data_IF_415442162943
#
_entry.id   IF_415442162943
#
_cell.length_a   1.000
_cell.length_b   1.000
_cell.length_c   1.000
_cell.angle_alpha   90.00
_cell.angle_beta   90.00
_cell.angle_gamma   90.00
#
_symmetry.space_group_name_H-M   'P 1'
#
loop_
_entity.id
_entity.type
_entity.pdbx_description
1 polymer ?
#
# COMPACT_ATOMS: atom_id res chain seq x y z
N UNK A 1 -6.63 3.94 -26.41
CA UNK A 1 -7.41 3.77 -25.17
C UNK A 1 -6.32 3.72 -23.84
N UNK A 2 -6.22 4.65 -23.28
CA UNK A 2 -5.34 5.16 -22.56
C UNK A 2 -5.81 5.79 -21.59
N UNK A 3 -6.81 5.15 -20.76
CA UNK A 3 -7.50 6.00 -19.01
C UNK A 3 -7.60 4.82 -17.22
N UNK A 4 -6.08 4.07 -17.45
CA UNK A 4 -6.17 3.57 -16.25
C UNK A 4 -5.00 3.68 -15.77
N UNK A 5 -4.57 4.84 -15.73
CA UNK A 5 -2.90 5.56 -15.17
C UNK A 5 -3.05 6.08 -14.00
N UNK A 6 -3.79 6.16 -13.17
CA UNK A 6 -3.89 7.40 -12.56
C UNK A 6 -4.74 7.03 -10.65
N UNK A 7 -4.56 6.15 -10.39
CA UNK A 7 -4.93 4.74 -9.45
C UNK A 7 -3.73 4.80 -8.32
N UNK A 8 -2.80 5.45 -8.54
CA UNK A 8 -1.51 5.79 -7.68
C UNK A 8 -1.13 7.06 -7.19
N UNK A 9 -1.26 7.06 -5.96
CA UNK A 9 -0.36 6.58 -4.60
C UNK A 9 -1.11 7.39 -3.26
N UNK A 10 -2.25 6.80 -2.75
CA UNK A 10 -2.47 7.06 -1.40
C UNK A 10 -2.01 6.06 -0.19
N UNK A 11 -1.12 5.08 -1.04
CA UNK A 11 -1.02 3.99 0.10
C UNK A 11 0.06 3.01 -0.21
N UNK A 12 0.64 4.27 1.18
CA UNK A 12 2.50 3.05 1.95
C UNK A 12 1.21 1.79 2.10
N UNK A 13 0.02 1.89 2.69
CA UNK A 13 -0.87 0.57 2.71
C UNK A 13 -1.60 -0.18 2.19
N UNK A 14 -1.77 0.85 1.10
CA UNK A 14 -2.88 0.09 -0.02
C UNK A 14 -1.91 -0.64 -1.27
N UNK A 15 -0.65 -0.71 -1.03
CA UNK A 15 0.85 -1.30 -1.71
C UNK A 15 0.73 -2.69 -1.83
N UNK A 16 0.21 -3.77 -0.94
CA UNK A 16 0.09 -5.29 -1.31
C UNK A 16 -1.01 -5.60 -1.79
N UNK A 17 -1.76 -5.00 -2.56
CA UNK A 17 -3.23 -5.15 -2.85
C UNK A 17 -3.06 -4.24 -4.30
N UNK A 18 -2.00 -3.29 -4.52
CA UNK A 18 -2.66 -2.25 -6.10
C UNK A 18 -1.38 -3.02 -6.70
N UNK A 19 -0.45 -3.72 -6.40
CA UNK A 19 0.90 -4.31 -6.83
C UNK A 19 0.75 -5.53 -7.99
N UNK A 20 -0.94 -5.55 -8.15
CA UNK A 20 -0.92 -6.61 -9.43
C UNK A 20 -1.20 -5.40 -10.56
N UNK A 21 -0.97 -4.52 -10.57
CA UNK A 21 -0.93 -3.91 -12.07
C UNK A 21 0.27 -3.32 -12.80
N UNK A 22 1.64 -4.18 -12.23
CA UNK A 22 2.37 -3.17 -13.09
C UNK A 22 3.73 -4.69 -13.11
N UNK A 23 4.12 -5.85 -13.59
CA UNK A 23 5.30 -6.66 -13.86
C UNK A 23 6.39 -5.91 -15.01
N UNK A 24 7.50 -5.43 -14.35
CA UNK A 24 8.28 -5.00 -15.59
C UNK A 24 9.62 -6.20 -15.00
N UNK A 25 9.87 -6.76 -15.93
CA UNK A 25 11.27 -7.97 -16.08
C UNK A 25 12.29 -6.99 -15.57
N UNK A 26 12.82 -7.19 -14.52
CA UNK A 26 14.70 -6.62 -14.22
C UNK A 26 15.11 -7.88 -13.21
N UNK A 27 16.25 -7.93 -13.82
CA UNK A 27 17.50 -8.23 -13.48
C UNK A 27 17.75 -8.91 -11.89
N UNK A 28 18.23 -10.17 -11.79
CA UNK A 28 18.64 -10.64 -10.73
C UNK A 28 17.54 -10.65 -9.55
N UNK A 29 16.78 -11.01 -10.08
CA UNK A 29 15.94 -11.22 -9.22
C UNK A 29 15.81 -12.45 -7.52
N UNK A 30 16.34 -11.60 -6.19
CA UNK A 30 15.96 -12.84 -5.05
C UNK A 30 15.00 -13.83 -5.70
N UNK A 31 15.18 -15.07 -5.37
CA UNK A 31 14.59 -16.25 -4.75
C UNK A 31 12.68 -15.85 -4.47
N UNK A 32 12.79 -14.71 -3.82
CA UNK A 32 11.79 -13.80 -2.92
C UNK A 32 10.70 -13.21 -3.84
N UNK A 33 11.82 -12.18 -4.34
CA UNK A 33 10.77 -11.77 -5.58
C UNK A 33 10.29 -12.12 -6.82
N UNK A 34 11.14 -13.43 -7.49
CA UNK A 34 10.41 -14.32 -8.61
C UNK A 34 9.60 -15.22 -8.04
N UNK A 35 9.14 -15.50 -6.49
CA UNK A 35 8.02 -16.17 -5.91
C UNK A 35 6.85 -15.23 -6.37
N UNK A 36 6.95 -14.16 -5.49
CA UNK A 36 6.21 -13.10 -5.70
C UNK A 36 5.62 -12.41 -7.16
N UNK A 37 6.71 -12.37 -8.14
CA UNK A 37 6.21 -12.22 -9.33
C UNK A 37 5.57 -13.43 -9.92
N UNK A 38 5.98 -14.45 -10.05
CA UNK A 38 4.75 -15.66 -9.93
C UNK A 38 3.64 -15.70 -9.84
N UNK A 39 3.54 -15.42 -8.55
CA UNK A 39 2.04 -15.56 -7.92
C UNK A 39 1.25 -14.07 -8.32
N UNK A 40 1.94 -13.18 -8.79
CA UNK A 40 1.03 -11.78 -9.07
C UNK A 40 0.55 -12.31 -10.31
N UNK A 41 1.03 -12.95 -11.55
CA UNK A 41 0.76 -13.30 -12.84
C UNK A 41 -0.14 -14.15 -12.63
N UNK A 42 0.05 -15.36 -11.56
CA UNK A 42 -0.97 -16.43 -11.35
C UNK A 42 -2.10 -15.27 -11.40
N UNK A 43 -2.49 -14.71 -10.31
CA UNK A 43 -3.89 -14.26 -9.56
C UNK A 43 -4.14 -13.02 -10.67
N UNK A 44 -3.31 -12.26 -11.60
CA UNK A 44 -3.71 -11.66 -12.99
C UNK A 44 -4.20 -12.66 -14.24
N UNK A 45 -4.01 -14.21 -14.07
CA UNK A 45 -4.40 -15.07 -15.42
C UNK A 45 -5.70 -15.52 -14.84
N UNK A 46 -5.69 -15.83 -13.42
CA UNK A 46 -6.66 -16.64 -13.11
C UNK A 46 -7.73 -15.47 -13.17
N UNK A 47 -7.52 -14.32 -12.49
CA UNK A 47 -9.03 -13.37 -12.58
C UNK A 47 -9.22 -12.66 -14.22
N UNK A 48 -8.61 -12.88 -14.91
CA UNK A 48 -8.86 -13.00 -16.45
C UNK A 48 -10.23 -14.14 -16.77
N UNK A 49 -10.20 -15.10 -15.95
CA UNK A 49 -10.71 -16.43 -16.99
C UNK A 49 -12.38 -16.28 -16.51
N UNK A 50 -13.37 -16.47 -17.50
CA UNK A 50 -14.92 -16.53 -16.98
C UNK A 50 -15.51 -16.99 -15.43
N UNK A 51 -14.35 -18.20 -15.07
CA UNK A 51 -14.66 -19.01 -14.04
C UNK A 51 -12.98 -19.44 -13.33
N UNK A 52 -12.81 -18.14 -12.55
CA UNK A 52 -11.50 -18.25 -11.88
C UNK A 52 -11.38 -19.26 -11.18
N UNK A 53 -10.10 -20.02 -10.75
CA UNK A 53 -9.50 -20.98 -9.35
C UNK A 53 -9.95 -20.07 -8.25
N UNK A 54 -10.60 -20.65 -7.64
CA UNK A 54 -10.94 -20.36 -6.16
C UNK A 54 -9.62 -20.53 -5.18
N UNK A 55 -8.85 -21.51 -5.11
CA UNK A 55 -7.80 -21.73 -4.36
C UNK A 55 -6.97 -20.13 -4.00
N UNK A 56 -6.99 -20.29 -2.68
CA UNK A 56 -6.25 -19.37 -1.78
C UNK A 56 -4.95 -19.62 -2.60
N UNK A 57 -4.84 -17.59 -3.21
CA UNK A 57 -3.16 -17.63 -3.08
C UNK A 57 -2.46 -16.74 -2.10
N UNK A 58 -1.70 -17.14 -1.69
CA UNK A 58 -0.64 -16.82 -0.32
C UNK A 58 0.71 -16.07 -0.45
N UNK A 59 0.78 -14.90 -0.24
CA UNK A 59 1.66 -14.44 -0.04
C UNK A 59 2.64 -13.93 1.28
N UNK A 60 3.72 -14.40 1.24
CA UNK A 60 4.68 -14.49 2.24
C UNK A 60 5.05 -12.35 2.63
N UNK A 61 5.23 -11.97 4.20
CA UNK A 61 5.99 -11.19 4.28
C UNK A 61 7.06 -11.20 3.60
N UNK A 62 7.99 -11.78 3.60
CA UNK A 62 9.09 -11.91 2.98
C UNK A 62 9.34 -11.80 1.10
N UNK A 63 8.55 -12.11 0.61
CA UNK A 63 8.26 -11.67 -0.60
C UNK A 63 7.61 -10.49 -0.85
N UNK A 64 6.81 -9.92 0.06
CA UNK A 64 6.33 -8.70 -0.13
C UNK A 64 7.41 -7.61 -0.04
N UNK A 65 7.92 -7.71 1.00
CA UNK A 65 8.91 -6.91 1.32
C UNK A 65 10.27 -7.09 -0.18
N UNK A 66 10.87 -7.81 0.14
CA UNK A 66 11.79 -8.28 -0.89
C UNK A 66 11.16 -7.24 -2.39
N UNK A 67 10.40 -7.65 -2.86
CA UNK A 67 9.50 -7.20 -3.89
C UNK A 67 9.99 -5.64 -4.18
N UNK A 68 8.86 -5.03 -3.18
CA UNK A 68 8.99 -3.40 -2.90
C UNK A 68 10.66 -2.91 -2.99
N UNK A 69 11.07 -3.65 -1.98
CA UNK A 69 12.59 -2.86 -2.31
C UNK A 69 13.43 -3.58 -3.14
N UNK A 70 13.33 -4.60 -4.43
CA UNK A 70 13.82 -4.44 -5.77
C UNK A 70 13.54 -3.23 -6.65
N UNK A 71 12.41 -2.66 -6.32
CA UNK A 71 11.98 -1.54 -7.06
C UNK A 71 11.19 -1.73 -8.08
N UNK A 72 10.63 -2.69 -7.85
CA UNK A 72 10.32 -3.71 -9.38
C UNK A 72 8.66 -2.56 -8.83
N UNK A 73 7.99 -1.56 -7.65
CA UNK A 73 7.26 -1.11 -7.91
C UNK A 73 7.90 0.38 -7.27
N UNK A 74 7.24 1.45 -8.23
CA UNK A 74 7.98 3.09 -7.79
C UNK A 74 7.10 3.37 -7.04
N UNK A 75 8.00 4.04 -6.25
CA UNK A 75 7.29 4.11 -4.25
C UNK A 75 7.01 5.90 -4.85
N UNK A 76 6.00 6.27 -3.88
CA UNK A 76 5.61 8.08 -4.27
C UNK A 76 7.09 8.83 -3.37
N UNK A 77 6.94 9.64 -4.78
CA UNK A 77 7.88 11.23 -4.63
C UNK A 77 7.93 11.69 -2.80
N UNK A 78 8.82 11.58 -2.10
CA UNK A 78 9.38 11.58 -0.72
C UNK A 78 9.31 10.03 0.17
N UNK A 79 8.84 9.25 -0.48
CA UNK A 79 9.19 7.47 -0.11
C UNK A 79 9.83 7.55 -0.39
N UNK A 80 10.76 6.72 0.77
CA UNK A 80 12.69 6.28 0.49
C UNK A 80 12.24 4.84 0.35
N UNK A 81 11.71 4.49 1.73
CA UNK A 81 11.88 2.74 1.64
C UNK A 81 10.21 2.75 2.35
N UNK A 82 9.69 1.58 2.59
CA UNK A 82 9.12 0.74 3.12
C UNK A 82 9.25 -0.81 3.33
N UNK A 83 8.70 -0.65 4.77
CA UNK A 83 8.46 -2.34 5.45
C UNK A 83 7.62 -2.47 5.69
N UNK A 84 6.67 -3.64 5.56
CA UNK A 84 5.28 -4.49 6.05
C UNK A 84 5.29 -5.57 7.14
N UNK A 85 5.12 -5.47 7.81
CA UNK A 85 4.59 -6.76 8.82
C UNK A 85 3.26 -6.84 9.10
N UNK A 86 2.73 -8.29 8.06
CA UNK A 86 1.71 -8.48 8.72
C UNK A 86 1.15 -9.67 10.30
N UNK A 87 0.32 -8.84 10.82
CA UNK A 87 -0.82 -9.93 12.04
C UNK A 87 -1.89 -10.09 11.89
N UNK A 88 -2.87 -10.74 12.29
CA UNK A 88 -3.97 -11.11 12.15
C UNK A 88 -4.69 -9.58 12.00
N UNK A 89 -5.49 -9.40 10.96
CA UNK A 89 -6.14 -7.96 10.08
C UNK A 89 -5.70 -6.86 10.40
N UNK A 90 -4.20 -6.69 10.92
CA UNK A 90 -3.32 -5.78 11.17
C UNK A 90 -2.18 -5.43 9.93
N UNK A 91 -1.72 -4.89 9.66
CA UNK A 91 -0.57 -4.20 9.11
C UNK A 91 0.14 -3.22 9.60
N UNK A 92 1.57 -3.53 9.91
CA UNK A 92 2.29 -2.44 10.44
C UNK A 92 3.21 -2.04 9.54
N UNK A 93 3.33 -0.75 9.03
CA UNK A 93 4.31 -0.73 7.92
C UNK A 93 5.34 0.83 8.55
N UNK A 94 6.21 0.42 8.19
CA UNK A 94 7.54 1.06 8.34
C UNK A 94 8.28 1.64 7.06
N UNK A 95 8.34 3.00 7.30
CA UNK A 95 8.54 4.18 6.13
C UNK A 95 9.69 4.97 6.30
N UNK A 96 10.70 5.43 5.40
CA UNK A 96 11.54 6.48 6.21
C UNK A 96 10.56 7.52 4.87
N UNK A 97 10.41 8.98 5.64
CA UNK A 97 9.68 10.07 4.51
C UNK A 97 10.40 11.05 4.23
N UNK A 98 10.44 11.87 3.36
CA UNK A 98 10.95 13.01 3.11
C UNK A 98 9.55 13.63 2.70
N UNK A 99 8.61 14.65 3.69
CA UNK A 99 7.70 14.98 3.40
C UNK A 99 7.71 16.29 2.70
N UNK A 100 9.10 17.01 2.79
CA UNK A 100 9.32 18.35 2.15
C UNK A 100 8.81 17.80 0.68
N UNK A 101 9.76 16.25 -0.35
CA UNK A 101 9.34 16.35 -1.52
C UNK A 101 7.59 15.42 -1.07
N UNK A 102 7.34 15.15 -0.61
CA UNK A 102 5.88 13.95 -0.64
C UNK A 102 5.21 15.57 -0.56
N UNK A 103 5.09 16.88 0.04
CA UNK A 103 4.49 18.25 -0.31
C UNK A 103 4.44 18.61 -1.45
N UNK A 104 6.05 18.57 -2.32
CA UNK A 104 5.84 18.83 -3.47
C UNK A 104 6.52 20.05 -3.22
N UNK A 105 6.95 20.95 -2.67
CA UNK A 105 7.29 22.40 -1.88
C UNK A 105 6.10 22.78 -1.02
N UNK A 106 4.64 22.50 -1.30
CA UNK A 106 3.69 23.50 -1.03
C UNK A 106 4.24 23.41 0.78
N UNK A 107 4.04 24.58 1.00
CA UNK A 107 3.81 25.56 2.65
C UNK A 107 2.93 25.28 3.32
N UNK A 108 2.74 25.38 4.40
CA UNK A 108 1.72 25.76 5.33
C UNK A 108 1.87 26.77 6.52
N UNK A 109 1.23 27.78 6.18
CA UNK A 109 1.21 28.26 8.03
C UNK A 109 0.63 27.69 8.62
N UNK A 110 -0.20 26.78 8.81
CA UNK A 110 -0.54 25.88 9.77
C UNK A 110 0.48 25.09 10.78
N UNK A 111 0.12 25.96 12.12
CA UNK A 111 1.47 25.24 13.05
C UNK A 111 1.44 24.13 13.25
N UNK A 112 0.29 23.46 12.93
CA UNK A 112 -0.12 21.75 13.50
C UNK A 112 0.63 21.17 12.07
N UNK A 113 0.67 21.67 11.31
CA UNK A 113 1.27 20.83 10.02
C UNK A 113 2.73 21.30 9.71
N UNK A 114 3.40 22.24 10.65
CA UNK A 114 4.83 22.19 10.51
C UNK A 114 5.57 20.91 11.16
N UNK A 115 5.16 19.65 11.91
CA UNK A 115 5.76 19.02 12.12
C UNK A 115 5.70 17.24 10.74
N UNK A 116 4.59 18.09 10.13
CA UNK A 116 5.30 17.40 8.52
C UNK A 116 6.27 17.74 7.85
N UNK A 117 7.49 18.08 7.91
CA UNK A 117 9.03 18.79 7.34
C UNK A 117 9.55 17.95 7.53
N UNK A 118 10.88 17.94 6.71
CA UNK A 118 11.73 17.27 6.83
C UNK A 118 11.91 15.00 6.36
N UNK A 119 12.89 14.94 6.80
CA UNK A 119 13.00 13.77 6.54
C UNK A 119 12.74 12.85 8.46
N UNK A 120 11.71 12.17 8.35
CA UNK A 120 10.87 11.35 9.37
C UNK A 120 10.95 9.86 9.52
N UNK A 121 11.26 8.94 10.16
CA UNK A 121 10.63 7.61 10.63
C UNK A 121 9.07 7.52 10.38
N UNK A 122 8.42 7.01 9.85
CA UNK A 122 7.28 6.82 10.16
C UNK A 122 6.52 5.29 10.36
N UNK A 123 5.84 5.34 11.37
CA UNK A 123 5.08 3.61 11.60
C UNK A 123 3.82 4.09 11.33
N UNK A 124 3.06 3.21 10.72
CA UNK A 124 1.87 3.24 10.37
C UNK A 124 1.06 2.10 10.72
N UNK A 125 0.32 1.92 11.62
CA UNK A 125 -0.61 0.89 11.52
C UNK A 125 -2.18 0.83 11.39
N UNK A 126 -2.76 0.00 10.85
CA UNK A 126 -4.36 0.17 9.77
C UNK A 126 -4.37 -1.50 10.19
N UNK A 127 -5.64 -1.69 10.42
CA UNK A 127 -6.88 -2.76 9.88
C UNK A 127 -7.11 -2.65 8.54
N UNK A 128 -6.76 -3.92 8.02
CA UNK A 128 -7.00 -4.02 6.46
C UNK A 128 -7.51 -5.54 6.39
N UNK A 129 -8.83 -4.98 5.43
CA UNK A 129 -8.88 -6.66 4.75
C UNK A 129 -10.33 -6.22 3.76
N UNK A 130 -10.44 -7.53 2.94
CA UNK A 130 -10.78 -7.74 1.54
C UNK A 130 -12.29 -8.36 1.77
N UNK A 131 -13.06 -7.58 1.68
CA UNK A 131 -14.85 -8.68 1.26
C UNK A 131 -15.32 -8.33 0.53
N UNK A 132 -16.16 -9.41 -0.76
CA UNK A 132 -17.24 -9.39 -1.66
C UNK A 132 -16.58 -8.23 -2.34
N UNK A 133 -15.49 -8.61 -3.19
CA UNK A 133 -14.42 -7.55 -3.65
C UNK A 133 -14.16 -5.94 -3.43
N UNK A 134 -14.07 -5.82 -2.32
CA UNK A 134 -13.59 -4.92 -1.94
C UNK A 134 -12.89 -4.71 -1.00
N UNK A 135 -11.65 -3.84 -0.99
CA UNK A 135 -10.97 -3.41 0.13
C UNK A 135 -11.03 -2.65 1.20
N UNK A 136 -10.66 -2.54 2.69
CA UNK A 136 -10.96 -1.63 3.48
C UNK A 136 -10.00 -1.76 4.19
N UNK A 137 -9.53 -0.46 4.65
CA UNK A 137 -8.28 0.19 5.62
C UNK A 137 -8.77 1.11 6.08
N UNK A 138 -8.32 1.22 7.53
CA UNK A 138 -8.40 1.67 8.62
C UNK A 138 -7.37 1.94 9.23
N UNK A 139 -6.58 3.39 9.26
CA UNK A 139 -5.61 3.70 10.22
C UNK A 139 -5.67 4.22 11.39
N UNK A 140 -5.25 2.94 12.31
CA UNK A 140 -5.23 3.08 13.81
C UNK A 140 -4.61 4.25 13.97
N UNK A 141 -3.17 4.29 13.94
CA UNK A 141 -1.93 5.28 14.62
C UNK A 141 -1.35 5.34 13.05
N UNK A 142 -0.60 6.42 13.62
CA UNK A 142 0.91 6.82 12.91
C UNK A 142 1.18 7.52 13.58
N UNK A 143 3.12 7.05 13.98
CA UNK A 143 3.86 7.88 14.43
C UNK A 143 4.74 8.52 13.72
N UNK A 144 5.69 9.38 14.09
CA UNK A 144 6.72 10.59 13.15
C UNK A 144 7.68 10.49 14.71
N UNK A 145 8.86 9.59 14.50
CA UNK A 145 10.12 9.28 14.81
C UNK A 145 9.71 8.74 16.78
N UNK A 146 8.81 8.03 16.31
CA UNK A 146 8.46 7.04 18.07
C UNK A 146 7.26 8.41 18.48
N UNK A 147 6.84 9.18 17.88
CA UNK A 147 5.63 10.17 18.50
C UNK A 147 4.35 10.25 17.76
N UNK A 148 3.67 9.34 18.70
CA UNK A 148 2.07 9.45 17.95
C UNK A 148 1.34 10.84 17.38
N UNK A 149 1.40 10.47 16.56
CA UNK A 149 0.37 11.97 15.73
C UNK A 149 -1.24 12.12 15.90
N UNK A 150 -1.72 13.13 16.58
CA UNK A 150 -3.30 12.77 16.95
C UNK A 150 -3.53 12.97 15.12
N UNK A 151 -5.13 12.03 15.49
CA UNK A 151 -6.15 11.74 14.11
C UNK A 151 -6.58 12.97 13.23
N UNK A 152 -6.55 14.37 14.05
CA UNK A 152 -7.24 15.57 13.37
C UNK A 152 -5.87 16.16 13.12
N UNK A 153 -4.64 15.78 12.74
CA UNK A 153 -3.87 16.56 12.48
C UNK A 153 -3.11 15.62 11.04
N UNK A 154 -3.22 14.26 11.28
CA UNK A 154 -3.10 13.30 10.21
C UNK A 154 -4.26 13.83 9.07
N UNK A 155 -5.96 13.86 9.62
CA UNK A 155 -6.79 14.42 8.23
C UNK A 155 -6.64 15.62 7.66
N UNK A 156 -5.96 16.35 8.20
CA UNK A 156 -5.69 17.73 7.97
C UNK A 156 -4.86 17.67 6.50
N UNK A 157 -3.59 16.86 7.47
CA UNK A 157 -2.44 16.69 6.29
C UNK A 157 -2.74 15.78 5.09
N UNK A 158 -3.60 14.80 5.10
CA UNK A 158 -4.31 13.96 4.31
C UNK A 158 -4.89 14.76 3.66
N UNK A 159 -5.47 16.13 3.44
CA UNK A 159 -6.50 16.28 2.80
C UNK A 159 -5.93 17.69 2.13
N UNK A 160 -5.18 18.11 2.54
CA UNK A 160 -4.45 19.14 2.17
C UNK A 160 -3.62 18.54 1.12
N UNK A 161 -2.77 17.75 0.90
CA UNK A 161 -1.46 17.56 0.59
C UNK A 161 -1.72 15.88 -0.41
N UNK A 162 -2.34 15.07 0.35
CA UNK A 162 -2.53 13.84 -0.34
C UNK A 162 -3.91 13.36 -1.19
N UNK A 163 -4.77 14.15 -1.24
CA UNK A 163 -6.36 14.07 -1.61
C UNK A 163 -5.93 14.27 -2.90
N UNK A 164 -5.76 16.22 -3.40
CA UNK A 164 -5.43 16.52 -4.38
C UNK A 164 -4.64 16.24 -5.47
N UNK A 165 -3.68 15.14 -5.26
CA UNK A 165 -3.21 14.31 -6.00
C UNK A 165 -3.75 12.95 -6.13
N UNK A 166 -4.61 12.23 -5.22
CA UNK A 166 -4.77 10.53 -4.45
C UNK A 166 -6.34 10.80 -4.37
N UNK A 167 -7.56 11.71 -5.12
CA UNK A 167 -8.65 11.40 -4.40
C UNK A 167 -9.15 9.38 -4.14
N UNK A 168 -9.86 9.95 -3.21
CA UNK A 168 -10.26 8.35 -2.29
C UNK A 168 -9.00 8.15 -1.52
N UNK A 169 -7.72 8.87 -1.28
CA UNK A 169 -6.89 8.78 0.06
C UNK A 169 -7.43 9.41 1.23
N UNK A 170 -7.66 8.52 2.36
CA UNK A 170 -8.06 9.16 3.56
C UNK A 170 -8.11 7.99 4.86
N UNK A 171 -7.87 8.33 5.99
CA UNK A 171 -7.35 7.44 7.15
C UNK A 171 -8.70 6.24 7.26
N UNK A 172 -9.61 6.44 6.68
CA UNK A 172 -10.18 5.34 6.64
C UNK A 172 -10.33 5.41 4.71
N UNK A 173 -10.75 4.08 4.06
CA UNK A 173 -10.38 4.01 2.93
C UNK A 173 -11.33 2.59 2.30
N UNK A 174 -11.84 2.89 0.89
CA UNK A 174 -12.53 1.24 0.36
C UNK A 174 -12.44 1.56 -1.40
N UNK A 175 -12.12 0.34 -1.60
CA UNK A 175 -11.86 0.69 -2.96
C UNK A 175 -11.90 -0.57 -3.27
N UNK A 176 -12.04 -1.06 -5.05
CA UNK A 176 -12.73 -1.85 -5.46
C UNK A 176 -11.57 -2.92 -5.60
N UNK A 177 -11.44 -4.37 -5.26
CA UNK A 177 -10.02 -5.30 -5.18
C UNK A 177 -9.85 -5.82 -6.84
N UNK A 178 -9.02 -5.74 -7.68
CA UNK A 178 -8.47 -5.89 -8.83
C UNK A 178 -8.77 -7.36 -9.22
N UNK A 179 -8.34 -7.54 -10.13
CA UNK A 179 -8.51 -9.49 -11.19
C UNK A 179 -9.45 -9.90 -9.98
N UNK A 180 -10.66 -9.63 -10.06
CA UNK A 180 -11.42 -10.46 -9.64
C UNK A 180 -11.32 -11.17 -8.14
N UNK A 181 -10.26 -10.52 -7.43
CA UNK A 181 -10.42 -10.87 -5.79
C UNK A 181 -11.16 -10.58 -5.03
N UNK A 182 -11.90 -11.84 -4.25
CA UNK A 182 -13.52 -11.54 -3.91
C UNK A 182 -12.68 -11.26 -1.82
N UNK A 183 -12.02 -12.14 -1.31
CA UNK A 183 -11.39 -12.15 -0.10
C UNK A 183 -9.69 -11.68 -0.32
N UNK A 184 -9.37 -10.75 0.68
CA UNK A 184 -8.43 -10.51 1.41
C UNK A 184 -8.11 -10.60 2.70
N UNK A 185 -7.26 -11.18 3.25
CA UNK A 185 -6.73 -11.58 4.56
C UNK A 185 -5.47 -11.64 4.85
N UNK A 186 -5.66 -10.77 5.84
CA UNK A 186 -4.21 -10.52 6.40
C UNK A 186 -3.95 -11.17 7.58
N UNK A 187 -2.77 -12.17 7.83
CA UNK A 187 -2.59 -13.20 9.02
C UNK A 187 -1.52 -12.31 9.74
N UNK A 188 -0.56 -13.60 10.30
CA UNK A 188 0.92 -13.76 11.05
C UNK A 188 1.84 -13.78 9.70
N UNK A 189 2.18 -12.74 9.80
CA UNK A 189 3.47 -12.90 8.22
C UNK A 189 2.90 -13.18 7.00
N UNK A 190 1.68 -12.67 6.81
CA UNK A 190 1.19 -13.32 5.58
C UNK A 190 0.02 -12.47 4.97
N UNK A 191 -0.54 -12.58 3.54
CA UNK A 191 -1.69 -11.98 3.24
C UNK A 191 -1.98 -13.59 2.39
N UNK A 192 -3.59 -13.57 2.17
CA UNK A 192 -4.16 -14.79 1.61
C UNK A 192 -5.28 -14.09 1.19
N UNK A 193 -5.68 -14.33 -0.25
CA UNK A 193 -6.57 -13.51 -1.62
C UNK A 193 -7.18 -14.74 -2.22
N UNK A 194 -8.24 -14.90 -2.50
CA UNK A 194 -9.28 -15.71 -3.34
C UNK A 194 -9.81 -14.71 -4.03
N UNK A 195 -10.05 -15.84 -5.09
CA UNK A 195 -11.03 -14.91 -6.37
C UNK A 195 -12.34 -15.45 -6.73
N UNK A 196 -12.92 -14.82 -7.31
CA UNK A 196 -14.53 -15.81 -8.29
C UNK A 196 -14.87 -15.26 -9.38
#
# INVERSE_FOLDING_TARGET
MRRFLNLLPATVIFFALALIAQVNPSSKSSPAVSSMERKLQHVQSNGALTHPDQTPTEFTEQEVNAYVASGAIKLPAGVQSVNFQGQPEVVIATTRVDFDQLKAGRRSSNPLLSMFSGIHDVVVSAHVHGAAGQGYVNVDSVSLDGVEIPRFALQMFVEKYLQPKYPGVGLDSKFALPARIDTATVGLHKLTITQK
#
